data_IF_596897363598
#
_entry.id   IF_596897363598
#
_cell.length_a   1.000
_cell.length_b   1.000
_cell.length_c   1.000
_cell.angle_alpha   90.00
_cell.angle_beta   90.00
_cell.angle_gamma   90.00
#
_symmetry.space_group_name_H-M   'P 1'
#
loop_
_entity.id
_entity.type
_entity.pdbx_description
1 polymer ?
#
# COMPACT_ATOMS: atom_id res chain seq x y z
N UNK A 1 -26.90 23.95 -40.30
CA UNK A 1 -27.88 23.04 -39.95
C UNK A 1 -26.93 21.57 -39.87
N UNK A 2 -27.38 21.06 -38.90
CA UNK A 2 -28.02 20.68 -37.91
C UNK A 2 -28.24 18.99 -37.48
N UNK A 3 -27.34 18.29 -36.25
CA UNK A 3 -27.45 17.90 -35.31
C UNK A 3 -28.19 16.61 -35.12
N UNK A 4 -27.47 15.54 -34.24
CA UNK A 4 -28.00 14.77 -33.62
C UNK A 4 -28.15 13.28 -34.12
N UNK A 5 -28.22 12.04 -33.76
CA UNK A 5 -27.90 11.86 -32.39
C UNK A 5 -27.21 10.31 -31.88
N UNK A 6 -26.51 10.03 -31.11
CA UNK A 6 -26.24 8.44 -30.48
C UNK A 6 -27.22 7.23 -30.25
N UNK A 7 -26.43 6.20 -30.28
CA UNK A 7 -26.52 5.53 -29.64
C UNK A 7 -25.53 4.37 -29.76
N UNK A 8 -24.43 4.16 -27.65
CA UNK A 8 -23.47 3.39 -27.62
C UNK A 8 -23.99 2.55 -26.07
N UNK A 9 -24.69 1.78 -26.44
CA UNK A 9 -24.49 0.43 -25.38
C UNK A 9 -23.28 0.48 -24.79
N UNK A 10 -23.61 0.76 -23.35
CA UNK A 10 -22.39 0.09 -22.62
C UNK A 10 -23.39 -1.24 -21.36
N UNK A 11 -22.54 -2.35 -21.89
CA UNK A 11 -22.88 -3.80 -21.64
C UNK A 11 -22.31 -3.24 -20.13
N UNK A 12 -23.53 -3.64 -18.91
CA UNK A 12 -23.01 -3.79 -17.54
C UNK A 12 -22.88 -5.65 -17.30
N UNK A 13 -22.17 -6.24 -16.97
CA UNK A 13 -21.97 -7.37 -16.47
C UNK A 13 -22.30 -7.50 -14.86
N UNK A 14 -23.29 -7.75 -14.61
CA UNK A 14 -23.50 -8.69 -13.03
C UNK A 14 -22.66 -9.37 -12.82
N UNK A 15 -22.29 -9.42 -11.78
CA UNK A 15 -22.34 -10.54 -10.92
C UNK A 15 -22.64 -10.46 -10.03
N UNK A 16 -23.72 -11.24 -9.18
CA UNK A 16 -24.51 -11.53 -8.33
C UNK A 16 -23.96 -12.89 -7.89
N UNK A 17 -23.08 -12.98 -6.30
CA UNK A 17 -22.95 -13.69 -5.59
C UNK A 17 -23.62 -13.17 -4.03
N UNK A 18 -24.57 -14.01 -3.53
CA UNK A 18 -25.36 -13.91 -2.14
C UNK A 18 -24.31 -14.63 -1.39
N UNK A 19 -23.78 -14.55 -0.62
CA UNK A 19 -23.11 -14.65 0.64
C UNK A 19 -24.03 -14.73 1.84
N UNK A 20 -24.96 -16.24 2.31
CA UNK A 20 -25.33 -15.75 3.57
C UNK A 20 -25.04 -15.89 5.17
N UNK A 21 -25.30 -14.57 5.41
CA UNK A 21 -24.53 -14.29 6.62
C UNK A 21 -25.95 -14.39 7.38
N UNK A 22 -26.16 -14.98 8.38
CA UNK A 22 -26.98 -15.33 9.59
C UNK A 22 -25.91 -15.58 10.79
N UNK A 23 -26.49 -14.03 11.55
CA UNK A 23 -26.72 -13.73 12.87
C UNK A 23 -25.86 -14.10 14.48
N UNK A 24 -24.81 -13.04 14.39
CA UNK A 24 -25.55 -12.30 15.74
C UNK A 24 -23.92 -11.66 16.36
N UNK A 25 -23.99 -10.40 16.00
CA UNK A 25 -24.56 -9.65 17.33
C UNK A 25 -23.16 -8.10 17.71
N UNK A 26 -23.18 -7.35 17.70
CA UNK A 26 -24.38 -6.28 17.27
C UNK A 26 -23.46 -5.12 16.81
N UNK A 27 -24.28 -4.56 15.90
CA UNK A 27 -24.60 -2.53 16.24
C UNK A 27 -24.36 -1.56 16.49
N UNK A 28 -23.83 -0.67 16.00
CA UNK A 28 -24.88 0.49 15.04
C UNK A 28 -23.64 1.42 14.75
N UNK A 29 -24.06 1.80 13.63
CA UNK A 29 -23.57 3.67 13.39
C UNK A 29 -23.56 3.90 11.78
N UNK A 30 -24.88 4.81 11.25
CA UNK A 30 -25.02 5.61 10.14
C UNK A 30 -24.75 5.35 8.62
N UNK A 31 -25.91 5.12 8.22
CA UNK A 31 -26.12 5.57 7.15
C UNK A 31 -26.97 6.80 7.85
N UNK A 32 -26.29 8.37 7.09
CA UNK A 32 -27.04 9.19 6.31
C UNK A 32 -26.15 10.18 5.48
N UNK A 33 -26.12 10.50 4.06
CA UNK A 33 -26.04 11.53 3.30
C UNK A 33 -26.70 10.86 1.95
N UNK A 34 -28.01 11.09 1.20
CA UNK A 34 -28.16 11.71 0.21
C UNK A 34 -30.15 11.89 -0.04
N UNK A 35 -30.57 12.59 0.36
CA UNK A 35 -31.65 12.67 -0.25
C UNK A 35 -31.85 14.68 -0.96
N UNK A 36 -32.51 14.70 -2.40
CA UNK A 36 -32.21 15.69 -3.08
C UNK A 36 -33.36 16.73 -2.92
N UNK A 37 -32.92 17.85 -3.16
CA UNK A 37 -33.58 19.28 -3.37
C UNK A 37 -35.23 18.81 -3.22
N UNK A 38 -35.91 20.34 -2.66
CA UNK A 38 -37.01 20.53 -2.80
C UNK A 38 -37.29 22.42 -2.28
N UNK A 39 -37.14 22.97 -3.36
CA UNK A 39 -37.38 24.37 -3.73
C UNK A 39 -38.90 24.73 -2.97
N UNK A 40 -38.38 25.55 -1.92
CA UNK A 40 -39.21 26.30 -1.18
C UNK A 40 -39.20 28.08 -1.38
N UNK A 41 -39.42 28.74 -2.20
CA UNK A 41 -39.21 30.25 -1.97
C UNK A 41 -39.69 31.09 -0.77
N UNK A 42 -38.98 32.06 -0.31
CA UNK A 42 -38.86 32.96 0.67
C UNK A 42 -37.99 34.27 0.03
N UNK A 43 -38.93 34.91 -0.31
CA UNK A 43 -38.54 36.54 -0.85
C UNK A 43 -37.61 37.23 0.47
N UNK A 44 -36.68 38.24 0.21
CA UNK A 44 -35.60 38.98 1.01
C UNK A 44 -36.90 40.30 1.46
N UNK A 45 -37.06 40.61 2.60
CA UNK A 45 -37.02 41.85 3.10
C UNK A 45 -36.24 42.78 2.88
N UNK A 46 -36.16 43.98 2.33
CA UNK A 46 -35.25 44.93 2.57
C UNK A 46 -34.90 45.74 3.70
N UNK A 47 -33.44 45.92 4.22
CA UNK A 47 -33.32 46.93 5.20
C UNK A 47 -32.56 48.03 4.63
N UNK A 48 -32.98 49.12 4.85
CA UNK A 48 -32.45 50.48 4.38
C UNK A 48 -31.46 51.00 5.41
N UNK A 49 -30.40 51.93 4.87
CA UNK A 49 -29.04 52.23 5.12
C UNK A 49 -28.86 53.45 6.11
N UNK A 50 -28.40 53.03 7.20
CA UNK A 50 -27.83 54.31 8.14
C UNK A 50 -26.61 54.72 8.17
N UNK A 51 -25.95 55.43 8.03
CA UNK A 51 -24.49 56.23 8.10
C UNK A 51 -23.34 56.05 9.75
N UNK A 52 -22.30 56.53 9.53
CA UNK A 52 -21.22 56.22 9.30
C UNK A 52 -19.87 56.49 10.81
N UNK A 53 -19.67 55.05 11.51
CA UNK A 53 -18.84 55.12 12.96
C UNK A 53 -17.48 54.52 12.39
N UNK A 54 -16.61 55.31 12.07
CA UNK A 54 -15.03 55.36 12.45
C UNK A 54 -14.72 54.05 13.25
N UNK A 55 -13.50 53.75 12.81
CA UNK A 55 -12.13 52.32 12.94
C UNK A 55 -11.82 53.50 14.19
N UNK A 56 -11.28 52.49 15.18
CA UNK A 56 -10.59 52.32 16.12
C UNK A 56 -9.05 51.53 15.88
N UNK A 57 -7.98 52.05 16.07
CA UNK A 57 -7.26 51.75 15.85
C UNK A 57 -6.51 50.49 17.00
N UNK A 58 -5.53 49.36 16.39
CA UNK A 58 -5.20 48.04 16.88
C UNK A 58 -4.39 48.36 17.99
N UNK A 59 -4.71 48.11 19.41
CA UNK A 59 -3.90 47.88 20.60
C UNK A 59 -4.41 47.70 21.94
N UNK A 60 -4.61 46.49 21.95
CA UNK A 60 -4.92 46.07 23.21
C UNK A 60 -5.22 44.44 23.45
N UNK A 61 -4.03 43.39 23.61
CA UNK A 61 -4.06 42.02 24.08
C UNK A 61 -4.76 41.73 24.93
N UNK A 62 -5.99 41.05 24.60
CA UNK A 62 -6.62 40.39 25.65
C UNK A 62 -6.35 39.11 26.13
N UNK A 63 -5.50 39.13 27.52
CA UNK A 63 -5.99 37.39 28.03
C UNK A 63 -6.88 36.90 28.57
N UNK A 64 -7.11 35.59 27.42
CA UNK A 64 -8.11 34.77 28.16
C UNK A 64 -7.24 34.06 29.09
N UNK A 65 -7.67 34.16 30.40
CA UNK A 65 -7.53 32.73 31.31
C UNK A 65 -8.56 31.71 30.72
N UNK A 66 -8.56 31.18 30.80
CA UNK A 66 -8.85 29.28 30.39
C UNK A 66 -9.28 29.32 31.67
N UNK A 67 -10.24 28.56 32.54
CA UNK A 67 -10.16 27.52 33.70
C UNK A 67 -10.21 26.46 32.90
N UNK A 68 -9.68 26.49 33.64
CA UNK A 68 -8.76 24.52 33.75
C UNK A 68 -9.96 23.55 34.48
N UNK A 69 -11.14 22.52 32.67
CA UNK A 69 -12.07 21.75 32.98
C UNK A 69 -11.00 20.79 33.20
N UNK A 70 -10.65 20.29 34.55
CA UNK A 70 -10.17 18.98 34.95
C UNK A 70 -11.09 18.06 34.01
N UNK A 71 -10.14 17.27 32.86
CA UNK A 71 -10.36 16.11 32.58
C UNK A 71 -9.44 14.75 33.16
N UNK A 72 -9.77 13.50 33.73
CA UNK A 72 -9.05 12.42 34.43
C UNK A 72 -7.61 12.51 33.38
N UNK A 73 -6.22 12.71 33.73
CA UNK A 73 -5.09 11.98 32.73
C UNK A 73 -5.21 10.87 32.75
N UNK A 74 -5.76 9.90 31.57
CA UNK A 74 -5.60 8.67 31.85
C UNK A 74 -4.28 9.14 31.50
N UNK A 75 -3.31 8.49 32.13
CA UNK A 75 -1.62 8.24 31.71
C UNK A 75 -1.68 7.40 30.77
N UNK A 76 -2.08 7.46 29.61
CA UNK A 76 -1.82 6.50 28.36
C UNK A 76 -0.44 6.83 28.61
N UNK A 77 0.70 5.85 28.68
CA UNK A 77 1.97 5.06 28.71
C UNK A 77 2.19 4.50 27.19
N UNK A 78 2.22 5.54 26.45
CA UNK A 78 2.46 5.86 25.25
C UNK A 78 3.75 4.83 24.22
N UNK A 79 3.58 4.60 23.32
CA UNK A 79 4.01 3.82 22.60
C UNK A 79 5.89 3.61 22.98
N UNK A 80 6.18 3.89 22.81
CA UNK A 80 7.69 4.55 23.35
C UNK A 80 8.15 3.76 24.96
N UNK A 81 7.00 3.96 25.53
CA UNK A 81 7.44 3.31 27.24
C UNK A 81 6.61 1.86 26.70
N UNK A 82 5.61 1.34 25.63
CA UNK A 82 5.11 -0.20 25.80
C UNK A 82 6.19 -1.01 24.80
N UNK A 83 7.41 -0.51 23.86
CA UNK A 83 8.17 -1.04 23.17
C UNK A 83 9.29 -1.80 24.25
N UNK A 84 9.36 -1.09 25.39
CA UNK A 84 10.38 -1.55 26.55
C UNK A 84 9.73 -3.04 27.12
N UNK A 85 8.13 -3.19 27.07
CA UNK A 85 7.64 -4.10 27.75
C UNK A 85 8.05 -5.72 27.11
N UNK A 86 9.00 -5.69 25.49
CA UNK A 86 9.17 -7.09 25.22
C UNK A 86 10.48 -6.71 24.75
N UNK A 87 11.54 -8.01 25.33
CA UNK A 87 12.76 -7.71 25.28
C UNK A 87 13.51 -8.91 24.22
N UNK A 88 13.85 -8.48 23.31
CA UNK A 88 14.10 -9.16 22.05
C UNK A 88 15.64 -10.43 22.77
N UNK A 89 16.32 -9.80 23.45
CA UNK A 89 17.71 -10.47 23.64
C UNK A 89 17.18 -11.83 24.25
N UNK A 90 15.71 -12.05 24.75
CA UNK A 90 15.35 -13.34 25.15
C UNK A 90 15.34 -13.89 24.32
N UNK A 91 16.42 -16.01 24.31
CA UNK A 91 15.88 -16.62 23.11
C UNK A 91 14.88 -17.49 22.94
N UNK A 92 14.81 -17.67 21.64
CA UNK A 92 13.55 -18.63 20.94
C UNK A 92 12.57 -19.25 22.15
N UNK A 93 13.65 -19.98 22.51
CA UNK A 93 12.93 -20.97 23.20
C UNK A 93 12.88 -20.82 24.42
N UNK A 94 12.69 -19.68 25.40
CA UNK A 94 12.23 -18.97 26.05
C UNK A 94 10.95 -17.64 25.85
N UNK A 95 10.87 -17.28 24.74
CA UNK A 95 10.55 -15.70 24.19
C UNK A 95 9.09 -16.57 24.61
N UNK A 96 8.34 -15.26 24.53
CA UNK A 96 7.04 -15.10 24.58
C UNK A 96 6.57 -14.43 23.54
N UNK A 97 5.43 -13.93 23.04
CA UNK A 97 4.93 -13.37 22.03
C UNK A 97 4.92 -11.73 22.51
N UNK A 98 4.77 -10.66 21.43
CA UNK A 98 5.03 -9.48 22.10
C UNK A 98 3.69 -9.03 23.01
N UNK A 99 3.56 -8.51 23.93
CA UNK A 99 2.14 -7.51 24.47
C UNK A 99 1.52 -7.54 23.98
N UNK A 100 0.10 -7.69 24.10
CA UNK A 100 -1.14 -7.72 23.69
C UNK A 100 -0.96 -5.99 23.44
N UNK A 101 -0.27 -4.60 23.81
CA UNK A 101 -0.22 -3.26 23.51
C UNK A 101 0.18 -3.14 22.48
N UNK A 102 1.13 -3.74 21.80
CA UNK A 102 1.77 -3.55 20.60
C UNK A 102 0.63 -3.69 19.62
N UNK A 103 -0.10 -4.77 19.50
CA UNK A 103 -1.72 -4.67 18.69
C UNK A 103 -2.71 -3.79 18.58
N UNK A 104 -2.79 -3.02 19.96
CA UNK A 104 -4.25 -2.53 20.33
C UNK A 104 -3.79 -1.38 20.85
N UNK A 105 -2.39 -0.67 20.95
CA UNK A 105 -2.72 0.80 21.36
C UNK A 105 -2.70 1.56 20.02
N UNK A 106 -3.50 2.49 20.54
CA UNK A 106 -3.77 3.60 18.59
C UNK A 106 -2.26 4.34 18.54
N UNK A 107 -1.27 4.09 19.57
CA UNK A 107 0.04 5.46 19.42
C UNK A 107 1.29 4.23 18.75
N UNK A 108 1.04 3.01 18.61
CA UNK A 108 1.63 2.40 18.09
C UNK A 108 1.94 2.43 16.48
N UNK A 109 0.15 2.88 15.78
CA UNK A 109 0.35 3.28 14.35
C UNK A 109 1.25 4.53 14.20
N UNK A 110 1.28 5.35 14.75
CA UNK A 110 2.10 6.47 14.16
C UNK A 110 3.23 6.77 14.79
N UNK A 111 3.77 6.02 15.91
CA UNK A 111 5.43 5.52 15.65
C UNK A 111 5.60 4.44 14.82
N UNK A 112 5.05 3.29 14.38
CA UNK A 112 5.86 2.60 13.39
C UNK A 112 5.76 3.47 11.91
N UNK A 113 4.48 4.30 11.14
CA UNK A 113 4.91 4.76 10.54
C UNK A 113 6.11 5.51 10.13
N UNK A 114 6.28 6.55 11.47
CA UNK A 114 7.17 7.08 11.03
C UNK A 114 8.95 6.47 11.52
N UNK A 115 8.91 5.25 12.16
CA UNK A 115 10.45 4.57 12.35
C UNK A 115 10.56 3.41 12.01
N UNK A 116 9.53 3.06 10.63
CA UNK A 116 9.51 2.05 10.49
C UNK A 116 9.14 2.38 9.14
N UNK A 117 7.74 2.16 8.53
CA UNK A 117 7.48 2.59 7.24
C UNK A 117 8.23 3.56 6.44
N UNK A 118 8.52 4.57 6.71
CA UNK A 118 8.91 5.61 6.32
C UNK A 118 10.29 5.62 6.12
N UNK A 119 11.22 4.90 6.45
CA UNK A 119 12.68 4.19 6.61
C UNK A 119 12.48 3.13 5.63
N UNK A 120 13.63 3.19 5.23
CA UNK A 120 14.37 2.06 3.98
C UNK A 120 13.86 1.90 2.67
N UNK A 121 13.51 1.09 2.15
CA UNK A 121 13.26 0.13 0.93
C UNK A 121 11.43 -0.38 1.21
N UNK A 122 10.64 0.09 0.39
CA UNK A 122 9.19 -0.24 0.81
C UNK A 122 8.78 -0.68 -0.91
N UNK A 123 8.22 -1.61 -0.80
CA UNK A 123 7.65 -2.39 -1.76
C UNK A 123 6.49 -1.45 -2.60
N UNK A 124 6.08 -1.28 -3.69
CA UNK A 124 5.49 -0.10 -4.09
C UNK A 124 4.42 -0.66 -5.17
N UNK A 125 4.90 -1.59 -6.12
CA UNK A 125 4.36 -2.25 -7.31
C UNK A 125 4.85 -2.81 -7.93
N UNK A 126 4.76 -3.22 -9.36
CA UNK A 126 5.47 -4.63 -9.99
C UNK A 126 5.79 -3.45 -11.62
N UNK A 127 7.34 -4.16 -11.82
CA UNK A 127 7.89 -3.04 -13.35
C UNK A 127 6.46 -2.74 -14.35
N UNK A 128 5.90 -4.10 -14.34
CA UNK A 128 5.01 -4.01 -15.53
C UNK A 128 3.98 -2.92 -15.60
N UNK A 129 3.73 -2.18 -14.32
CA UNK A 129 2.98 -1.26 -14.62
C UNK A 129 3.57 0.26 -15.13
N UNK A 130 4.71 0.27 -15.32
CA UNK A 130 5.44 1.41 -15.77
C UNK A 130 6.61 0.42 -16.65
N UNK A 131 6.44 -0.08 -17.60
CA UNK A 131 7.20 -0.62 -19.23
C UNK A 131 7.46 0.18 -19.95
N UNK A 132 6.94 1.16 -19.70
CA UNK A 132 6.56 1.91 -21.56
C UNK A 132 7.13 3.56 -21.05
N UNK A 133 7.72 4.55 -21.64
CA UNK A 133 7.32 6.03 -21.32
C UNK A 133 6.37 6.46 -21.58
N UNK A 134 5.87 7.09 -20.21
CA UNK A 134 4.80 7.78 -20.04
C UNK A 134 4.16 7.20 -19.11
N UNK A 135 4.02 5.61 -18.96
CA UNK A 135 3.04 5.24 -17.86
C UNK A 135 3.77 5.34 -16.69
N UNK A 136 2.74 5.17 -15.41
CA UNK A 136 2.36 5.58 -14.57
C UNK A 136 1.66 4.48 -13.60
N UNK A 137 1.90 4.22 -12.39
CA UNK A 137 1.00 4.30 -11.35
C UNK A 137 0.91 5.26 -10.12
N UNK A 138 -0.28 4.75 -9.01
CA UNK A 138 -0.22 5.45 -7.55
C UNK A 138 -0.30 4.48 -6.44
N UNK A 139 -0.07 5.11 -5.58
CA UNK A 139 0.32 3.82 -4.07
C UNK A 139 0.23 5.01 -3.19
N UNK A 140 -0.22 4.46 -2.26
CA UNK A 140 -0.46 4.65 -0.72
C UNK A 140 0.61 4.29 1.08
N UNK A 141 1.06 4.85 1.72
CA UNK A 141 1.56 4.32 2.71
C UNK A 141 0.94 5.44 3.71
N UNK A 142 0.36 5.12 4.77
CA UNK A 142 -0.28 5.41 6.05
C UNK A 142 -0.51 6.80 5.25
N UNK A 143 -0.31 8.12 5.39
CA UNK A 143 -0.65 9.10 4.87
C UNK A 143 -0.24 9.73 3.61
N UNK A 144 0.98 9.11 3.68
CA UNK A 144 1.57 9.23 2.26
C UNK A 144 1.28 8.88 0.80
N UNK A 145 1.18 9.77 -0.22
CA UNK A 145 0.95 9.38 -1.39
C UNK A 145 2.10 9.75 -2.67
N UNK A 146 1.91 8.49 -3.40
CA UNK A 146 2.88 8.41 -4.23
C UNK A 146 2.40 8.70 -5.89
N UNK A 147 3.36 8.88 -6.50
CA UNK A 147 3.10 8.56 -8.29
C UNK A 147 4.37 8.50 -8.57
N UNK A 148 4.40 6.86 -8.74
CA UNK A 148 5.55 6.47 -9.90
C UNK A 148 5.22 6.41 -11.28
N UNK A 149 6.42 6.79 -12.29
CA UNK A 149 6.31 6.84 -13.71
C UNK A 149 7.28 6.47 -14.25
N UNK A 150 7.75 5.88 -15.40
CA UNK A 150 8.83 6.46 -16.38
C UNK A 150 8.49 7.60 -17.28
N UNK A 151 9.73 8.51 -17.16
CA UNK A 151 9.59 9.97 -17.90
C UNK A 151 9.71 9.32 -18.88
N UNK A 152 9.67 10.52 -20.05
CA UNK A 152 9.91 10.70 -21.82
C UNK A 152 10.97 10.17 -22.01
N UNK A 153 12.24 10.00 -21.29
CA UNK A 153 13.73 9.56 -21.79
C UNK A 153 13.49 7.93 -21.01
N UNK A 154 12.55 7.39 -20.57
CA UNK A 154 12.82 6.14 -20.03
C UNK A 154 13.23 6.21 -18.86
N UNK A 155 13.90 6.62 -18.05
CA UNK A 155 14.04 6.96 -16.52
C UNK A 155 12.85 6.62 -15.89
N UNK A 156 13.32 6.25 -14.81
CA UNK A 156 12.37 5.90 -13.69
C UNK A 156 12.49 6.75 -12.59
N UNK A 157 11.59 7.36 -12.12
CA UNK A 157 10.80 8.58 -11.51
C UNK A 157 9.36 8.31 -10.34
N UNK A 158 9.57 8.88 -9.17
CA UNK A 158 8.81 8.99 -8.21
C UNK A 158 8.69 10.19 -7.28
N UNK A 159 7.63 10.37 -7.06
CA UNK A 159 7.16 11.91 -6.14
C UNK A 159 6.27 11.58 -5.42
N UNK A 160 6.27 12.54 -4.61
CA UNK A 160 5.03 12.56 -3.55
C UNK A 160 3.48 13.12 -4.81
N UNK A 161 2.67 12.33 -4.47
CA UNK A 161 1.36 12.70 -5.61
C UNK A 161 0.94 14.01 -5.03
N UNK A 162 0.95 14.71 -4.89
CA UNK A 162 0.65 15.65 -4.07
C UNK A 162 1.12 17.74 -4.64
N UNK A 163 0.48 17.99 -5.29
CA UNK A 163 0.41 19.34 -5.79
C UNK A 163 1.41 20.39 -4.98
N UNK A 164 2.30 21.02 -5.63
CA UNK A 164 2.89 22.11 -4.38
C UNK A 164 2.34 23.56 -4.26
N UNK A 165 1.10 23.43 -5.12
CA UNK A 165 0.45 24.58 -4.95
C UNK A 165 -0.58 24.53 -3.29
N UNK A 166 -1.67 24.19 -3.35
CA UNK A 166 -2.80 23.59 -2.62
C UNK A 166 -3.15 22.00 -2.64
N UNK A 167 -1.69 21.28 -2.37
CA UNK A 167 -1.81 20.37 -1.97
C UNK A 167 -3.32 19.14 -2.80
N UNK A 168 -3.45 19.63 -3.65
CA UNK A 168 -4.47 17.86 -4.63
C UNK A 168 -3.94 17.42 -5.16
N UNK A 169 -4.27 15.47 -5.23
CA UNK A 169 -3.28 14.99 -5.34
C UNK A 169 -3.55 15.33 -7.53
N UNK A 170 -2.51 14.72 -7.91
CA UNK A 170 -2.48 15.04 -9.24
C UNK A 170 -2.46 13.76 -10.25
N UNK A 171 -2.64 12.67 -9.77
CA UNK A 171 -3.10 11.35 -10.44
C UNK A 171 -3.60 10.25 -9.51
N UNK A 172 -4.31 9.47 -10.30
CA UNK A 172 -4.84 8.32 -9.83
C UNK A 172 -4.97 7.14 -10.45
N UNK A 173 -4.64 5.62 -9.52
CA UNK A 173 -4.94 4.07 -10.32
C UNK A 173 -3.50 4.49 -10.94
N UNK A 174 -3.53 3.86 -12.12
CA UNK A 174 -2.34 3.64 -13.31
C UNK A 174 -2.91 3.74 -14.51
N UNK A 175 -2.22 4.54 -15.53
CA UNK A 175 -2.22 4.65 -16.75
C UNK A 175 -1.44 5.48 -17.87
N UNK A 176 -1.04 6.07 -18.60
CA UNK A 176 -0.28 6.92 -19.57
C UNK A 176 -0.37 8.11 -19.37
N UNK A 177 0.83 9.33 -19.37
CA UNK A 177 0.44 10.44 -19.60
C UNK A 177 1.74 11.08 -19.83
N UNK A 178 1.58 12.26 -20.81
CA UNK A 178 2.50 13.26 -21.09
C UNK A 178 3.01 14.00 -19.92
N UNK A 179 2.16 14.58 -18.90
CA UNK A 179 2.61 15.43 -18.00
C UNK A 179 1.08 15.42 -16.97
N UNK A 180 1.45 15.73 -15.51
CA UNK A 180 0.84 15.35 -14.46
C UNK A 180 0.12 17.01 -14.42
N UNK A 181 -1.30 17.12 -14.96
CA UNK A 181 -2.38 18.18 -14.53
C UNK A 181 -2.69 18.48 -13.12
N UNK A 182 -2.68 19.13 -12.52
CA UNK A 182 -3.53 19.77 -11.30
C UNK A 182 -5.08 19.82 -11.67
N UNK A 183 -5.81 19.05 -10.88
CA UNK A 183 -7.08 19.24 -11.64
C UNK A 183 -7.78 20.17 -10.75
N UNK A 184 -6.99 20.58 -10.02
CA UNK A 184 -7.64 22.31 -8.87
C UNK A 184 -6.90 23.53 -9.98
N UNK A 185 -6.16 23.96 -10.06
CA UNK A 185 -5.75 25.23 -10.37
C UNK A 185 -4.80 24.94 -11.85
N UNK A 186 -4.95 23.94 -12.62
CA UNK A 186 -3.91 23.45 -13.78
C UNK A 186 -2.66 23.72 -13.90
N UNK A 187 -1.79 23.79 -12.67
CA UNK A 187 -0.57 23.67 -12.60
C UNK A 187 -0.13 22.06 -13.19
N UNK A 188 0.88 22.09 -14.11
CA UNK A 188 1.41 21.33 -15.19
C UNK A 188 2.77 21.09 -14.60
N UNK A 189 3.14 19.88 -14.31
CA UNK A 189 4.35 19.11 -13.91
C UNK A 189 4.66 18.36 -14.84
N UNK A 190 5.69 18.18 -15.83
CA UNK A 190 6.83 17.03 -16.33
C UNK A 190 6.31 15.69 -15.32
N UNK A 191 6.83 14.76 -16.07
CA UNK A 191 7.70 13.57 -15.36
C UNK A 191 8.52 13.14 -14.40
N UNK A 192 9.42 14.25 -15.11
CA UNK A 192 10.67 14.35 -14.20
C UNK A 192 10.50 15.45 -13.02
N UNK A 193 9.23 15.76 -12.89
CA UNK A 193 8.65 16.27 -11.77
C UNK A 193 9.06 18.14 -11.92
N UNK A 194 9.49 18.46 -12.45
CA UNK A 194 9.70 20.03 -12.90
C UNK A 194 8.78 20.61 -12.93
N UNK A 195 8.61 21.50 -12.28
CA UNK A 195 6.98 22.62 -12.65
C UNK A 195 7.08 23.16 -14.46
N UNK A 196 6.20 22.59 -15.20
CA UNK A 196 6.43 23.38 -16.46
C UNK A 196 5.30 24.71 -16.66
N UNK A 197 4.16 24.47 -16.13
CA UNK A 197 3.50 25.57 -16.40
C UNK A 197 2.39 26.17 -14.72
N UNK A 198 2.62 27.13 -14.26
CA UNK A 198 1.63 27.80 -12.83
C UNK A 198 0.91 28.87 -13.99
N UNK A 199 -0.48 28.26 -13.77
CA UNK A 199 -1.59 29.18 -14.53
C UNK A 199 -2.04 30.46 -13.96
N UNK A 200 -2.05 31.86 -15.34
CA UNK A 200 -2.33 32.92 -14.58
C UNK A 200 -1.16 33.80 -13.43
N UNK A 201 0.06 33.12 -13.64
CA UNK A 201 1.09 33.30 -12.22
C UNK A 201 1.43 34.94 -12.58
N UNK A 202 1.03 35.63 -13.98
CA UNK A 202 2.12 36.71 -14.23
C UNK A 202 1.65 37.89 -13.10
N UNK A 203 2.74 38.41 -12.32
CA UNK A 203 2.58 40.02 -11.31
C UNK A 203 2.74 39.15 -10.15
N UNK A 204 2.99 38.16 -9.78
CA UNK A 204 3.90 37.61 -8.34
C UNK A 204 4.78 37.80 -8.42
N UNK A 205 5.36 38.62 -7.25
CA UNK A 205 6.86 39.21 -7.05
C UNK A 205 7.48 37.71 -6.51
N UNK A 206 8.71 37.72 -6.79
CA UNK A 206 9.44 36.31 -6.20
C UNK A 206 8.66 35.07 -6.41
N UNK A 207 8.43 34.74 -7.36
CA UNK A 207 7.90 33.89 -7.64
C UNK A 207 8.65 32.96 -8.78
N UNK A 208 9.82 31.94 -8.39
CA UNK A 208 10.77 31.22 -9.22
C UNK A 208 10.39 29.31 -9.42
N UNK A 209 9.50 29.36 -10.88
CA UNK A 209 9.35 27.99 -10.80
C UNK A 209 10.07 27.02 -10.60
N UNK A 210 11.09 27.40 -10.89
CA UNK A 210 12.38 25.92 -10.56
C UNK A 210 12.32 25.39 -9.25
N UNK A 211 11.60 26.08 -8.28
CA UNK A 211 11.42 26.18 -6.29
C UNK A 211 10.06 25.23 -6.42
N UNK A 212 9.57 25.00 -7.13
CA UNK A 212 8.50 24.33 -6.81
C UNK A 212 8.01 23.76 -7.49
N UNK A 213 8.73 22.42 -8.28
CA UNK A 213 9.39 21.04 -8.62
C UNK A 213 8.52 20.08 -7.53
N UNK A 214 8.01 18.81 -8.22
CA UNK A 214 7.45 17.39 -7.48
C UNK A 214 8.49 17.43 -6.32
N UNK A 215 8.58 17.38 -5.17
CA UNK A 215 9.12 16.32 -4.31
C UNK A 215 9.08 15.26 -4.69
N UNK A 216 10.47 15.04 -5.14
CA UNK A 216 10.79 13.62 -5.34
C UNK A 216 10.91 12.71 -4.39
N UNK A 217 11.06 11.20 -4.68
CA UNK A 217 11.31 9.73 -3.83
C UNK A 217 12.09 8.94 -4.49
N UNK A 218 13.49 8.28 -3.75
CA UNK A 218 14.07 7.68 -4.65
C UNK A 218 13.06 6.62 -4.72
N UNK A 219 13.76 5.73 -5.51
CA UNK A 219 13.10 4.83 -6.61
C UNK A 219 14.23 3.69 -7.29
N UNK A 220 13.47 2.41 -7.03
CA UNK A 220 14.55 1.37 -7.87
C UNK A 220 13.26 0.24 -7.86
N UNK A 221 14.28 -0.38 -8.90
CA UNK A 221 13.76 -1.85 -9.06
C UNK A 221 14.36 -2.75 -8.60
N UNK A 222 13.90 -3.94 -8.12
CA UNK A 222 14.43 -5.51 -7.93
C UNK A 222 13.41 -6.24 -8.06
N UNK A 223 14.18 -7.58 -9.11
CA UNK A 223 13.30 -8.47 -9.79
C UNK A 223 12.02 -7.55 -10.25
N UNK A 224 11.10 -8.82 -10.46
CA UNK A 224 9.88 -7.39 -10.84
C UNK A 224 8.78 -6.59 -9.90
N UNK A 225 9.85 -6.05 -8.79
CA UNK A 225 8.96 -5.24 -7.96
C UNK A 225 9.44 -3.62 -8.34
N UNK A 226 8.52 -2.56 -7.89
CA UNK A 226 9.14 -1.23 -8.15
C UNK A 226 9.08 -1.13 -6.36
N UNK A 227 9.97 -0.32 -5.91
CA UNK A 227 10.48 -0.07 -4.78
C UNK A 227 10.61 0.99 -4.36
N UNK A 228 10.37 1.87 -2.67
CA UNK A 228 10.22 3.50 -2.89
C UNK A 228 11.15 3.13 -1.89
N UNK A 229 11.95 4.33 -1.63
CA UNK A 229 12.74 5.26 -0.06
C UNK A 229 12.27 6.57 -0.03
N UNK A 230 11.60 6.96 1.70
CA UNK A 230 11.14 8.17 1.37
C UNK A 230 12.42 8.98 1.74
N UNK A 231 13.79 7.99 2.51
CA UNK A 231 14.29 9.12 3.43
C UNK A 231 15.24 10.31 1.99
N UNK A 232 15.52 11.43 2.72
CA UNK A 232 16.10 11.98 2.04
C UNK A 232 17.69 12.59 1.58
N UNK A 233 18.30 11.15 2.21
CA UNK A 233 19.89 11.33 2.06
C UNK A 233 20.51 11.07 0.34
N UNK A 234 20.62 12.20 -0.02
CA UNK A 234 20.98 12.76 -1.40
C UNK A 234 21.87 12.01 -2.32
N UNK A 235 22.83 11.14 -1.22
CA UNK A 235 24.03 10.70 -1.92
C UNK A 235 24.46 9.10 -1.97
N UNK A 236 23.18 8.51 -1.77
CA UNK A 236 23.19 6.82 -2.38
C UNK A 236 22.71 6.18 -3.56
N UNK A 237 24.36 6.02 -4.26
CA UNK A 237 23.95 5.72 -5.79
C UNK A 237 22.72 4.47 -5.81
N UNK A 238 22.10 4.26 -6.32
CA UNK A 238 21.46 3.52 -6.60
C UNK A 238 21.50 1.98 -6.59
N UNK A 239 23.02 1.75 -6.65
CA UNK A 239 23.69 0.10 -6.99
C UNK A 239 23.32 -0.58 -5.93
N UNK A 240 22.86 -0.14 -4.45
CA UNK A 240 22.59 -1.23 -3.55
C UNK A 240 21.60 -1.45 -3.31
N UNK A 241 20.40 -1.11 -3.82
CA UNK A 241 18.77 -1.34 -3.44
C UNK A 241 18.72 -3.41 -3.13
N UNK A 242 19.48 -3.89 -3.65
CA UNK A 242 19.85 -5.47 -3.22
C UNK A 242 20.00 -5.48 -2.24
N UNK A 243 20.99 -5.07 -1.84
CA UNK A 243 22.02 -5.54 -0.29
C UNK A 243 20.87 -4.64 0.44
N UNK A 244 20.27 -3.25 0.59
CA UNK A 244 20.08 -2.56 1.43
C UNK A 244 18.18 -2.91 1.70
N UNK A 245 17.17 -3.70 0.89
CA UNK A 245 16.63 -4.39 0.93
C UNK A 245 16.77 -5.30 1.85
N UNK A 246 17.07 -6.76 0.82
CA UNK A 246 17.14 -8.09 1.27
C UNK A 246 18.69 -8.25 2.16
N UNK A 247 19.85 -8.04 2.17
CA UNK A 247 20.79 -8.17 2.95
C UNK A 247 21.71 -9.15 2.28
N UNK A 248 22.13 -10.23 2.97
CA UNK A 248 22.91 -11.36 2.41
C UNK A 248 21.57 -12.41 1.83
N UNK A 249 20.63 -12.08 1.90
CA UNK A 249 19.45 -12.94 1.08
C UNK A 249 19.59 -12.83 -0.39
N UNK A 250 19.89 -11.82 -0.81
CA UNK A 250 19.14 -11.94 -2.19
C UNK A 250 20.03 -12.52 -3.45
N UNK A 251 20.97 -12.81 -3.35
CA UNK A 251 21.19 -14.17 -3.84
C UNK A 251 20.78 -15.27 -4.29
N UNK A 252 20.25 -15.44 -3.23
CA UNK A 252 19.18 -16.86 -2.72
C UNK A 252 18.26 -16.73 -3.29
N UNK A 253 17.18 -15.57 -3.15
CA UNK A 253 16.25 -15.23 -3.64
C UNK A 253 16.25 -14.99 -5.52
N UNK A 254 17.22 -14.77 -6.04
CA UNK A 254 17.32 -14.13 -7.62
C UNK A 254 17.69 -15.94 -7.92
N UNK A 255 18.65 -16.92 -7.33
CA UNK A 255 18.42 -18.06 -7.60
C UNK A 255 17.62 -18.87 -7.65
N UNK A 256 16.28 -18.83 -6.89
CA UNK A 256 15.21 -19.66 -6.31
C UNK A 256 13.94 -18.33 -7.62
N UNK A 257 14.54 -17.93 -8.68
CA UNK A 257 13.34 -17.19 -9.90
C UNK A 257 12.43 -16.41 -9.40
N UNK A 258 13.14 -15.35 -8.47
CA UNK A 258 12.29 -14.16 -7.98
C UNK A 258 13.09 -13.29 -8.53
N UNK A 259 12.96 -13.00 -10.28
CA UNK A 259 13.07 -12.02 -10.86
C UNK A 259 12.44 -11.34 -12.29
N UNK A 260 12.94 -10.17 -12.99
CA UNK A 260 12.50 -9.70 -13.87
C UNK A 260 11.87 -10.32 -14.94
N UNK A 261 12.00 -11.67 -15.01
CA UNK A 261 11.06 -13.04 -16.21
C UNK A 261 10.11 -12.91 -15.83
N UNK A 262 9.27 -13.20 -14.56
CA UNK A 262 8.06 -13.52 -14.29
C UNK A 262 6.99 -12.21 -14.79
N UNK A 263 5.88 -12.65 -15.18
CA UNK A 263 5.10 -12.07 -16.01
C UNK A 263 3.80 -12.28 -15.16
N UNK A 264 3.38 -10.36 -15.07
CA UNK A 264 2.15 -10.48 -14.48
C UNK A 264 0.61 -10.86 -14.48
N UNK A 265 0.06 -11.42 -13.49
CA UNK A 265 -1.20 -12.25 -13.80
C UNK A 265 -2.14 -11.75 -13.51
N UNK A 266 -2.51 -11.22 -12.13
CA UNK A 266 -3.39 -10.40 -11.49
C UNK A 266 -3.15 -9.80 -10.18
N UNK A 267 -3.52 -9.02 -9.87
CA UNK A 267 -4.39 -8.45 -8.14
C UNK A 267 -5.28 -8.45 -7.90
N UNK A 268 -5.35 -9.06 -6.71
CA UNK A 268 -6.08 -9.04 -5.28
C UNK A 268 -6.36 -8.15 -3.98
N UNK A 269 -7.24 -7.56 -3.67
CA UNK A 269 -6.87 -6.73 -2.53
C UNK A 269 -7.88 -7.11 -1.26
N UNK A 270 -7.16 -7.48 -0.04
CA UNK A 270 -8.03 -7.57 0.97
C UNK A 270 -8.26 -6.94 1.93
N UNK A 271 -9.24 -6.71 2.69
CA UNK A 271 -9.38 -5.08 3.74
C UNK A 271 -9.57 -6.50 4.69
N UNK A 272 -8.71 -6.59 6.58
CA UNK A 272 -8.89 -7.38 6.80
C UNK A 272 -8.56 -6.52 8.00
N UNK A 273 -9.37 -6.41 9.32
CA UNK A 273 -9.76 -5.84 10.34
C UNK A 273 -9.34 -6.86 11.69
N UNK A 274 -7.89 -6.28 11.12
CA UNK A 274 -6.89 -6.63 12.12
C UNK A 274 -5.62 -5.47 12.01
N UNK A 275 -4.87 -5.70 13.18
CA UNK A 275 -3.37 -4.99 12.97
C UNK A 275 -2.41 -5.65 12.41
N UNK A 276 -1.36 -4.78 11.25
CA UNK A 276 -1.02 -5.27 10.38
C UNK A 276 -0.30 -6.09 10.61
N UNK A 277 0.81 -6.40 12.05
CA UNK A 277 1.78 -6.95 12.63
C UNK A 277 0.85 -8.76 12.46
N UNK A 278 -0.59 -9.08 13.01
CA UNK A 278 -1.21 -10.14 12.62
C UNK A 278 -0.98 -11.07 11.99
N UNK A 279 -0.88 -10.43 10.68
CA UNK A 279 -1.27 -10.76 9.29
C UNK A 279 0.06 -11.17 8.94
N UNK A 280 1.14 -10.81 9.59
CA UNK A 280 2.94 -11.08 9.03
C UNK A 280 2.99 -12.18 10.54
N UNK A 281 2.48 -11.80 11.20
CA UNK A 281 3.05 -13.28 12.76
C UNK A 281 2.36 -14.41 11.89
N UNK A 282 1.19 -14.83 11.63
CA UNK A 282 0.47 -15.88 10.87
C UNK A 282 1.17 -16.43 10.10
N UNK A 283 1.84 -15.13 9.18
CA UNK A 283 2.84 -15.87 7.91
C UNK A 283 4.12 -16.18 8.66
N UNK A 284 4.71 -16.27 9.47
CA UNK A 284 5.68 -16.42 10.00
C UNK A 284 6.17 -17.63 11.70
N UNK A 285 5.30 -18.16 11.29
CA UNK A 285 4.16 -19.32 12.42
C UNK A 285 5.57 -20.44 12.29
N UNK A 286 6.07 -20.38 11.05
CA UNK A 286 6.95 -21.64 10.60
C UNK A 286 5.77 -23.01 10.33
N UNK A 287 4.68 -22.74 9.57
CA UNK A 287 3.73 -23.17 9.33
C UNK A 287 3.23 -24.05 9.76
N UNK A 288 3.37 -23.66 11.55
CA UNK A 288 2.07 -24.32 13.05
C UNK A 288 0.90 -24.45 12.48
N UNK A 289 0.05 -23.13 11.59
CA UNK A 289 -1.28 -23.41 11.75
C UNK A 289 -1.65 -24.55 10.59
N UNK A 290 -0.74 -24.33 9.88
CA UNK A 290 -1.05 -25.05 7.87
C UNK A 290 -1.46 -26.15 8.35
N UNK A 291 -1.14 -27.50 9.17
CA UNK A 291 -2.22 -28.63 9.35
C UNK A 291 -3.54 -28.71 9.76
N UNK A 292 -3.74 -27.67 10.46
CA UNK A 292 -5.19 -27.53 11.10
C UNK A 292 -6.19 -26.51 9.73
N UNK A 293 -5.66 -25.42 9.72
CA UNK A 293 -6.57 -24.47 9.10
C UNK A 293 -6.58 -24.81 7.55
N UNK A 294 -5.44 -25.12 6.83
CA UNK A 294 -5.20 -25.29 5.35
C UNK A 294 -4.93 -26.86 5.13
N UNK A 295 -5.95 -27.94 5.13
CA UNK A 295 -5.73 -28.88 4.50
C UNK A 295 -5.10 -28.87 3.48
N UNK A 296 -5.93 -28.39 2.76
CA UNK A 296 -5.51 -28.52 1.54
C UNK A 296 -4.12 -28.35 1.02
N UNK A 297 -3.57 -26.91 1.73
CA UNK A 297 -2.22 -26.89 1.08
C UNK A 297 -1.21 -27.49 2.43
N UNK A 298 -1.90 -28.18 3.20
CA UNK A 298 -0.83 -29.16 3.71
C UNK A 298 -0.29 -30.38 3.26
N UNK A 299 -1.46 -31.05 2.60
CA UNK A 299 -1.54 -32.01 1.76
C UNK A 299 -0.26 -31.96 0.48
N UNK A 300 -0.25 -30.76 0.13
CA UNK A 300 0.92 -30.87 -0.83
C UNK A 300 2.19 -30.18 -0.70
N UNK A 301 2.35 -30.54 0.79
CA UNK A 301 3.72 -30.11 1.48
C UNK A 301 4.09 -31.00 2.48
N UNK A 302 5.61 -31.19 2.58
CA UNK A 302 6.59 -32.17 3.65
C UNK A 302 6.50 -31.37 4.70
N UNK A 303 5.52 -31.33 5.74
CA UNK A 303 6.16 -30.09 6.84
C UNK A 303 7.12 -30.56 7.82
N UNK A 304 7.76 -32.08 7.73
CA UNK A 304 8.48 -32.44 7.95
C UNK A 304 10.02 -32.05 7.65
N UNK A 305 10.37 -31.59 6.83
CA UNK A 305 11.27 -30.45 6.16
C UNK A 305 11.15 -29.06 5.74
N UNK A 306 10.31 -28.79 6.86
CA UNK A 306 9.90 -27.30 6.50
C UNK A 306 11.04 -26.87 8.00
N UNK A 307 12.00 -25.95 7.34
CA UNK A 307 12.59 -24.65 7.82
C UNK A 307 12.62 -23.45 7.72
N UNK A 308 13.02 -22.87 8.50
CA UNK A 308 13.60 -21.10 8.66
C UNK A 308 14.93 -21.29 9.24
N UNK A 309 15.36 -19.42 7.88
CA UNK A 309 16.57 -18.86 8.33
C UNK A 309 16.10 -17.23 8.22
N UNK A 310 16.45 -17.18 9.20
CA UNK A 310 16.59 -15.68 9.60
C UNK A 310 18.27 -14.95 9.22
N UNK A 311 17.88 -13.65 8.07
CA UNK A 311 18.91 -13.12 7.74
C UNK A 311 18.83 -11.26 8.41
N UNK A 312 19.65 -10.39 7.96
CA UNK A 312 19.27 -9.44 8.27
C UNK A 312 17.88 -8.78 8.64
N UNK A 313 17.27 -8.95 7.33
CA UNK A 313 15.69 -8.38 7.03
C UNK A 313 15.00 -8.77 6.67
N UNK A 314 15.36 -10.60 6.38
CA UNK A 314 14.81 -11.44 5.89
C UNK A 314 14.46 -12.40 6.26
N UNK A 315 13.16 -12.78 6.21
CA UNK A 315 13.33 -14.74 7.10
C UNK A 315 12.60 -15.46 5.60
N UNK A 316 13.51 -16.73 5.64
CA UNK A 316 13.31 -17.25 4.27
C UNK A 316 12.89 -18.72 4.85
N UNK A 317 11.68 -19.19 4.55
CA UNK A 317 11.33 -20.46 4.84
C UNK A 317 10.99 -21.53 3.89
N UNK A 318 11.14 -22.42 3.50
CA UNK A 318 11.45 -23.68 2.30
C UNK A 318 10.88 -24.89 3.32
N UNK A 319 9.98 -25.56 2.57
CA UNK A 319 9.23 -27.13 2.34
C UNK A 319 9.54 -27.62 1.11
N UNK A 320 9.86 -29.08 1.34
CA UNK A 320 9.59 -29.39 -0.05
C UNK A 320 8.62 -30.04 -0.42
N UNK A 321 8.48 -30.45 -1.63
CA UNK A 321 6.52 -30.50 -2.11
C UNK A 321 6.17 -32.23 -1.65
N UNK A 322 5.27 -32.31 -1.76
CA UNK A 322 4.78 -33.73 -1.22
C UNK A 322 4.71 -34.64 -2.36
N UNK A 323 5.05 -35.81 -2.13
CA UNK A 323 5.88 -36.42 -3.30
C UNK A 323 4.65 -37.71 -3.68
N UNK A 324 3.43 -37.08 -3.96
CA UNK A 324 2.05 -37.54 -4.15
C UNK A 324 2.12 -37.80 -5.79
N UNK A 325 1.89 -38.91 -6.43
CA UNK A 325 1.31 -38.84 -7.76
C UNK A 325 1.51 -38.07 -9.04
N UNK A 326 2.21 -37.65 -9.48
CA UNK A 326 1.85 -36.50 -10.90
C UNK A 326 0.74 -36.90 -11.70
N UNK A 327 -0.53 -36.87 -10.88
CA UNK A 327 -1.54 -37.67 -11.95
C UNK A 327 -2.19 -36.65 -12.46
N UNK A 328 -1.56 -35.47 -12.77
CA UNK A 328 -2.24 -34.67 -14.20
C UNK A 328 -1.37 -33.34 -14.31
N UNK A 329 -0.81 -32.74 -15.52
CA UNK A 329 -0.47 -31.89 -16.26
C UNK A 329 -0.24 -30.71 -15.48
N UNK A 330 -1.05 -30.38 -14.07
CA UNK A 330 -0.96 -29.22 -12.97
C UNK A 330 -0.06 -29.33 -11.68
N UNK A 331 0.89 -28.90 -11.77
CA UNK A 331 2.11 -28.73 -10.15
C UNK A 331 2.66 -27.31 -10.34
N UNK A 332 1.36 -26.52 -9.54
CA UNK A 332 1.70 -25.12 -9.00
C UNK A 332 3.18 -25.31 -8.15
N UNK A 333 2.89 -25.80 -7.34
CA UNK A 333 3.28 -26.51 -6.33
C UNK A 333 5.27 -26.43 -6.26
N UNK A 334 5.19 -27.18 -7.31
CA UNK A 334 6.69 -27.74 -7.68
C UNK A 334 7.35 -28.85 -6.83
N UNK A 335 8.62 -28.79 -6.87
CA UNK A 335 9.51 -29.50 -6.22
C UNK A 335 9.77 -29.00 -4.81
N UNK A 336 10.03 -27.87 -4.75
CA UNK A 336 10.86 -27.08 -3.60
C UNK A 336 9.50 -25.81 -3.59
N UNK A 337 8.93 -25.17 -2.26
CA UNK A 337 8.19 -24.02 -1.62
C UNK A 337 9.20 -22.81 -1.16
N UNK A 338 9.29 -21.88 -1.62
CA UNK A 338 10.47 -21.00 -0.65
C UNK A 338 8.90 -19.76 -0.79
N UNK A 339 9.43 -19.69 0.88
CA UNK A 339 8.11 -18.35 1.53
C UNK A 339 9.27 -17.09 2.15
N UNK A 340 9.48 -16.09 1.48
CA UNK A 340 10.35 -14.84 2.20
C UNK A 340 9.59 -13.77 2.82
N UNK A 341 9.49 -13.91 4.03
CA UNK A 341 8.94 -12.37 4.54
C UNK A 341 9.89 -11.40 4.55
N UNK A 342 10.01 -9.88 3.86
CA UNK A 342 11.06 -9.00 3.95
C UNK A 342 10.38 -8.09 4.70
N UNK A 343 11.38 -7.52 5.96
CA UNK A 343 11.00 -6.73 6.88
C UNK A 343 10.41 -5.48 5.92
N UNK A 344 10.11 -4.78 6.34
CA UNK A 344 8.62 -5.04 7.71
C UNK A 344 7.50 -5.78 7.22
N UNK A 345 7.07 -6.07 5.64
CA UNK A 345 5.51 -6.11 6.03
C UNK A 345 5.24 -6.50 4.08
N UNK A 346 6.73 -7.60 3.86
CA UNK A 346 6.21 -7.71 2.11
C UNK A 346 6.47 -9.44 2.15
N UNK A 347 5.94 -9.90 1.67
CA UNK A 347 6.01 -11.62 1.47
C UNK A 347 6.22 -11.63 0.01
N UNK A 348 7.11 -12.67 -0.30
CA UNK A 348 7.00 -13.83 -1.71
C UNK A 348 7.17 -14.98 -1.44
N UNK A 349 5.92 -15.65 -2.27
CA UNK A 349 5.81 -17.26 -1.72
C UNK A 349 6.66 -17.48 -3.53
N UNK A 350 7.19 -18.50 -3.66
CA UNK A 350 7.74 -18.90 -5.35
C UNK A 350 7.21 -20.81 -4.84
N UNK A 351 6.71 -20.78 -6.15
CA UNK A 351 6.11 -22.28 -6.18
C UNK A 351 6.87 -22.82 -7.30
N UNK A 352 7.69 -23.96 -7.55
CA UNK A 352 7.44 -24.04 -9.27
C UNK A 352 7.16 -22.64 -10.30
N UNK A 353 6.23 -23.25 -11.15
CA UNK A 353 6.47 -21.90 -12.09
C UNK A 353 5.66 -20.80 -11.50
N UNK A 354 4.89 -20.56 -10.35
CA UNK A 354 4.29 -19.63 -9.87
C UNK A 354 4.67 -18.57 -8.50
N UNK A 355 4.32 -17.24 -8.57
CA UNK A 355 4.37 -16.98 -7.81
C UNK A 355 3.58 -16.00 -6.95
N UNK A 356 3.02 -15.71 -6.06
CA UNK A 356 2.34 -14.79 -5.05
C UNK A 356 3.35 -13.90 -4.26
N UNK A 357 3.03 -12.41 -3.66
CA UNK A 357 3.15 -11.77 -3.32
C UNK A 357 2.33 -11.39 -2.20
N UNK A 358 2.70 -11.03 -0.51
CA UNK A 358 1.39 -10.23 0.16
C UNK A 358 2.60 -8.95 0.62
N UNK A 359 1.78 -7.82 0.01
CA UNK A 359 1.96 -6.67 1.24
C UNK A 359 0.85 -5.99 1.86
N UNK A 360 1.23 -5.76 3.02
CA UNK A 360 0.35 -5.54 4.19
C UNK A 360 0.62 -4.43 4.47
N UNK A 361 -0.50 -3.24 4.58
CA UNK A 361 -0.53 -1.88 4.20
C UNK A 361 -1.37 -1.55 5.75
N UNK A 362 -0.63 -1.08 6.26
CA UNK A 362 -1.61 -0.84 7.99
C UNK A 362 -2.25 0.95 8.18
N UNK A 363 -3.60 -0.05 7.73
CA UNK A 363 -4.42 1.59 7.57
C UNK A 363 -5.39 2.33 8.69
N UNK A 364 -4.66 1.66 10.04
CA UNK A 364 -5.03 2.12 11.36
C UNK A 364 -3.93 0.93 12.36
N UNK A 365 -4.68 1.21 13.43
CA UNK A 365 -4.54 -0.01 14.41
C UNK A 365 -4.83 -0.93 14.69
N UNK A 366 -6.09 -1.37 14.30
CA UNK A 366 -6.90 -2.61 14.00
C UNK A 366 -7.34 -3.15 12.92
N UNK A 367 -6.96 -2.17 11.32
CA UNK A 367 -7.15 -2.39 9.71
C UNK A 367 -5.90 -2.68 9.35
N UNK A 368 -5.87 -3.46 8.05
CA UNK A 368 -4.83 -3.43 7.09
C UNK A 368 -5.29 -3.94 5.82
N UNK A 369 -4.86 -3.20 4.93
CA UNK A 369 -5.03 -3.88 3.60
C UNK A 369 -4.01 -4.90 3.15
N UNK A 370 -4.33 -5.87 2.63
CA UNK A 370 -3.69 -7.24 1.86
C UNK A 370 -3.45 -7.00 0.51
N UNK A 371 -2.10 -6.59 0.07
CA UNK A 371 -2.36 -6.42 -1.91
C UNK A 371 -1.64 -7.91 -1.90
N UNK A 372 -2.18 -8.81 -2.75
CA UNK A 372 -1.58 -10.05 -3.81
C UNK A 372 -1.24 -9.55 -4.63
N UNK A 373 -0.35 -9.42 -5.50
CA UNK A 373 0.12 -10.18 -6.74
C UNK A 373 0.52 -11.30 -7.00
N UNK A 374 -0.11 -11.82 -8.58
CA UNK A 374 0.19 -13.33 -8.69
C UNK A 374 1.02 -13.05 -9.97
N UNK A 375 1.95 -13.44 -10.04
CA UNK A 375 2.88 -13.94 -11.26
C UNK A 375 3.40 -15.12 -11.66
N UNK A 376 3.40 -15.29 -13.04
CA UNK A 376 3.81 -16.97 -13.50
C UNK A 376 5.11 -16.26 -14.31
N UNK A 377 5.67 -18.10 -14.77
CA UNK A 377 6.70 -18.13 -15.44
C UNK A 377 6.06 -18.10 -16.92
N UNK A 378 6.73 -17.07 -17.83
CA UNK A 378 6.21 -17.22 -19.65
C UNK A 378 5.45 -17.91 -20.15
N UNK A 379 6.69 -18.97 -19.98
CA UNK A 379 6.12 -20.58 -20.97
C UNK A 379 4.74 -20.56 -20.31
N UNK A 380 4.43 -20.26 -19.32
CA UNK A 380 2.51 -21.13 -19.08
C UNK A 380 1.70 -19.97 -18.86
N UNK A 381 1.87 -18.46 -19.28
CA UNK A 381 1.08 -17.30 -19.39
C UNK A 381 -0.01 -17.27 -20.82
N UNK A 382 0.06 -18.48 -21.64
CA UNK A 382 -1.02 -18.51 -21.98
C UNK A 382 -1.76 -19.67 -21.83
N UNK A 383 -1.58 -20.50 -20.82
CA UNK A 383 -1.76 -21.48 -20.32
C UNK A 383 -3.20 -21.11 -19.00
N UNK A 384 -4.10 -20.91 -19.64
CA UNK A 384 -5.97 -20.69 -18.83
C UNK A 384 -5.74 -21.58 -17.64
N UNK A 385 -5.87 -22.89 -18.12
CA UNK A 385 -6.49 -23.25 -17.26
C UNK A 385 -5.77 -23.31 -15.91
N UNK A 386 -4.14 -23.61 -16.19
CA UNK A 386 -3.57 -23.63 -14.98
C UNK A 386 -3.00 -22.43 -14.12
N UNK A 387 -3.37 -21.07 -14.47
CA UNK A 387 -3.77 -20.06 -14.20
C UNK A 387 -5.18 -19.81 -13.20
N UNK A 388 -5.63 -20.17 -13.75
CA UNK A 388 -7.38 -20.24 -12.93
C UNK A 388 -7.67 -21.45 -11.79
N UNK A 389 -7.08 -22.59 -12.36
CA UNK A 389 -6.85 -23.33 -10.61
C UNK A 389 -5.67 -22.61 -10.03
N UNK A 390 -4.69 -22.53 -10.32
CA UNK A 390 -3.95 -21.71 -9.25
C UNK A 390 -4.57 -20.68 -8.61
N UNK A 391 -5.11 -19.59 -9.33
CA UNK A 391 -5.73 -18.65 -8.45
C UNK A 391 -6.77 -19.43 -7.20
N UNK A 392 -7.95 -20.30 -7.88
CA UNK A 392 -8.96 -21.02 -6.92
C UNK A 392 -8.13 -21.66 -6.10
N UNK A 393 -6.81 -21.93 -5.90
CA UNK A 393 -6.20 -22.86 -4.93
C UNK A 393 -5.72 -22.02 -3.90
N UNK A 394 -5.07 -20.76 -4.50
CA UNK A 394 -4.36 -19.27 -3.37
C UNK A 394 -5.92 -19.08 -2.75
N UNK A 395 -6.95 -18.85 -3.28
CA UNK A 395 -8.29 -18.17 -2.93
C UNK A 395 -8.97 -18.91 -1.74
N UNK A 396 -8.66 -20.40 -2.62
CA UNK A 396 -8.92 -21.88 -1.10
C UNK A 396 -8.25 -21.85 0.32
N UNK A 397 -7.41 -20.98 0.31
CA UNK A 397 -6.22 -20.58 1.39
C UNK A 397 -6.50 -19.73 2.42
N UNK A 398 -7.30 -18.46 1.71
CA UNK A 398 -7.63 -17.16 2.28
C UNK A 398 -9.50 -17.61 3.08
N UNK A 399 -9.70 -18.46 2.48
CA UNK A 399 -11.34 -18.41 3.11
C UNK A 399 -11.70 -18.90 4.63
N UNK A 400 -10.66 -18.83 5.04
CA UNK A 400 -10.68 -19.70 6.42
C UNK A 400 -11.55 -18.80 7.79
#
# INVERSE_FOLDING_TARGET
MGTLGHLFKINNSKHNHRSTWLSCGAIEAMEMAMTVMNVATLQPKPLRPKSPYLLPNPRRVFDFKASSLHYPQVSSIGAPTLVGQFDPTIPIERAVTPPSSWYTDPSFYSLELDTLFYRGWQAAGYTEQIKNPGEFFTCRLGSAEFVVCRDGDGKLQAFHNVCRHHASLLAYGSGRKSCFVCPYHGWTYGLDGSLLKATRITGIQNFNQHEFGLISVKVATWGPFVLLNMEQDVDSDTDIVEKEWLGSSSELLSNNGVDSSLSFVCRRDYMIECNWKVFCDNYLDGGYHVPYAHKGLASGLNLDHYSTTIYEKVSIQKCEGGSTERTNDYDRLGSKALYAFIYPNFMINRYGPWMDTNLVLPLGPRKCQVIFDYFIEPSLMDNKDFIERSLKDSERVQDI
#
